data_IF_212673361787
#
_entry.id   IF_212673361787
#
_cell.length_a   1.000
_cell.length_b   1.000
_cell.length_c   1.000
_cell.angle_alpha   90.00
_cell.angle_beta   90.00
_cell.angle_gamma   90.00
#
_symmetry.space_group_name_H-M   'P 1'
#
loop_
_entity.id
_entity.type
_entity.pdbx_description
1 polymer ?
#
# COMPACT_ATOMS: atom_id res chain seq x y z
N UNK A 1 16.41 7.63 -13.97
CA UNK A 1 14.90 7.14 -14.40
C UNK A 1 15.54 5.86 -14.34
N UNK A 2 15.15 5.36 -13.18
CA UNK A 2 15.67 3.98 -12.58
C UNK A 2 14.65 3.27 -11.52
N UNK A 3 13.08 4.17 -11.45
CA UNK A 3 12.59 3.90 -10.00
C UNK A 3 11.47 3.23 -11.01
N UNK A 4 11.24 2.95 -12.03
CA UNK A 4 9.38 1.96 -12.41
C UNK A 4 10.16 0.91 -13.40
N UNK A 5 11.14 0.65 -13.56
CA UNK A 5 11.08 -0.93 -13.64
C UNK A 5 11.62 -1.67 -12.76
N UNK A 6 12.16 -1.32 -11.72
CA UNK A 6 12.07 -2.11 -10.45
C UNK A 6 10.38 -2.90 -9.92
N UNK A 7 9.77 -2.04 -9.75
CA UNK A 7 8.05 -2.43 -9.74
C UNK A 7 7.40 -3.43 -10.95
N UNK A 8 7.73 -2.52 -11.89
CA UNK A 8 7.40 -3.48 -13.36
C UNK A 8 7.63 -4.71 -13.77
N UNK A 9 9.33 -5.03 -13.74
CA UNK A 9 9.89 -5.71 -13.24
C UNK A 9 9.66 -7.14 -12.40
N UNK A 10 9.12 -6.93 -11.20
CA UNK A 10 9.29 -7.99 -10.17
C UNK A 10 7.75 -8.58 -10.45
N UNK A 11 6.65 -7.33 -10.78
CA UNK A 11 5.30 -7.78 -11.22
C UNK A 11 4.62 -8.76 -12.33
N UNK A 12 6.23 -8.57 -13.25
CA UNK A 12 6.06 -9.13 -14.87
C UNK A 12 6.30 -10.39 -14.36
N UNK A 13 7.65 -10.70 -13.53
CA UNK A 13 8.33 -12.04 -12.94
C UNK A 13 7.02 -12.89 -11.97
N UNK A 14 6.81 -11.78 -11.32
CA UNK A 14 5.63 -12.86 -10.28
C UNK A 14 4.25 -13.08 -10.67
N UNK A 15 3.74 -12.78 -12.04
CA UNK A 15 2.90 -12.81 -12.71
C UNK A 15 3.07 -14.53 -14.08
N UNK A 16 4.07 -14.16 -14.46
CA UNK A 16 4.95 -15.39 -15.08
C UNK A 16 5.02 -16.92 -14.20
N UNK A 17 5.89 -16.44 -13.20
CA UNK A 17 5.94 -17.44 -12.21
C UNK A 17 4.50 -18.41 -11.68
N UNK A 18 3.27 -17.62 -12.24
CA UNK A 18 2.04 -17.71 -11.24
C UNK A 18 0.74 -18.46 -12.92
N UNK A 19 1.62 -18.02 -13.79
CA UNK A 19 0.95 -18.40 -14.84
C UNK A 19 1.85 -19.87 -15.38
N UNK A 20 3.17 -19.86 -15.02
CA UNK A 20 4.09 -21.50 -15.09
C UNK A 20 3.03 -22.17 -13.72
N UNK A 21 2.72 -22.19 -12.67
CA UNK A 21 2.26 -22.36 -11.85
C UNK A 21 0.95 -23.19 -12.43
N UNK A 22 -0.26 -22.94 -13.07
CA UNK A 22 -1.08 -23.00 -13.49
C UNK A 22 -1.10 -24.07 -15.25
N UNK A 23 0.38 -24.38 -15.44
CA UNK A 23 0.65 -24.75 -16.48
C UNK A 23 0.51 -24.15 -18.23
N UNK A 24 0.43 -22.44 -17.82
CA UNK A 24 0.62 -21.57 -18.95
C UNK A 24 -1.26 -21.71 -19.75
N UNK A 25 -2.07 -22.02 -19.03
CA UNK A 25 -3.10 -22.44 -19.07
C UNK A 25 -4.05 -21.07 -19.86
N UNK A 26 -4.83 -21.36 -21.12
CA UNK A 26 -5.05 -19.62 -21.59
C UNK A 26 -5.99 -18.43 -21.18
N UNK A 27 -5.93 -17.45 -20.65
CA UNK A 27 -7.25 -16.51 -20.82
C UNK A 27 -7.12 -15.71 -19.11
N UNK A 28 -5.75 -15.96 -18.19
CA UNK A 28 -6.01 -15.97 -17.30
C UNK A 28 -4.77 -14.47 -16.67
N UNK A 29 -4.10 -14.30 -17.81
CA UNK A 29 -2.82 -13.67 -18.00
C UNK A 29 -3.46 -12.26 -16.98
N UNK A 30 -4.53 -11.48 -17.12
CA UNK A 30 -4.84 -10.11 -16.81
C UNK A 30 -4.81 -11.01 -15.20
N UNK A 31 -5.39 -11.74 -14.66
CA UNK A 31 -5.74 -11.96 -13.32
C UNK A 31 -4.35 -12.34 -12.58
N UNK A 32 -3.48 -13.06 -13.55
CA UNK A 32 -2.08 -13.05 -12.71
C UNK A 32 -1.53 -11.82 -12.07
N UNK A 33 -1.88 -11.06 -13.29
CA UNK A 33 -1.14 -9.71 -13.25
C UNK A 33 -1.41 -9.01 -12.09
N UNK A 34 -3.06 -9.05 -12.16
CA UNK A 34 -3.48 -8.41 -10.77
C UNK A 34 -2.92 -8.37 -9.21
N UNK A 35 -3.31 -10.49 -9.23
CA UNK A 35 -2.30 -10.96 -8.50
C UNK A 35 -1.27 -10.59 -7.84
N UNK A 36 -0.06 -10.06 -8.65
CA UNK A 36 1.23 -10.22 -8.26
C UNK A 36 1.05 -8.97 -8.58
N UNK A 37 0.64 -7.81 -8.92
CA UNK A 37 0.46 -6.13 -8.20
C UNK A 37 -0.07 -5.86 -7.15
N UNK A 38 -1.28 -7.12 -6.69
CA UNK A 38 -2.17 -6.86 -5.03
C UNK A 38 -0.49 -7.01 -4.41
N UNK A 39 0.30 -8.43 -4.63
CA UNK A 39 1.43 -9.30 -3.53
C UNK A 39 2.46 -7.72 -3.66
N UNK A 40 2.83 -7.46 -4.23
CA UNK A 40 3.63 -6.49 -4.71
C UNK A 40 3.39 -4.90 -3.52
N UNK A 41 2.05 -4.52 -3.69
CA UNK A 41 1.85 -3.48 -3.04
C UNK A 41 1.65 -3.47 -1.29
N UNK A 42 1.21 -5.12 -1.31
CA UNK A 42 1.41 -5.42 0.13
C UNK A 42 2.75 -5.90 0.65
N UNK A 43 3.45 -6.36 0.09
CA UNK A 43 4.60 -6.17 0.31
C UNK A 43 5.52 -4.86 0.71
N UNK A 44 5.61 -4.10 -0.24
CA UNK A 44 6.29 -2.80 0.08
C UNK A 44 5.62 -1.91 1.44
N UNK A 45 4.19 -2.21 1.43
CA UNK A 45 3.58 -1.71 2.29
C UNK A 45 3.81 -2.31 3.82
N UNK A 46 3.89 -3.33 3.93
CA UNK A 46 4.82 -4.20 5.08
C UNK A 46 6.01 -3.72 5.03
N UNK A 47 6.66 -3.48 4.52
CA UNK A 47 8.13 -3.54 4.42
C UNK A 47 8.26 -2.06 5.18
N UNK A 48 7.63 -1.34 4.31
CA UNK A 48 7.57 -0.15 5.19
C UNK A 48 6.99 0.24 6.83
N UNK A 49 5.88 -0.81 7.23
CA UNK A 49 5.47 -0.23 8.39
C UNK A 49 6.22 -1.10 9.35
N UNK A 50 7.18 -2.22 8.97
CA UNK A 50 7.94 -2.99 10.19
C UNK A 50 9.67 -1.45 10.35
N UNK A 51 9.63 -1.04 8.82
CA UNK A 51 11.08 -0.08 9.51
C UNK A 51 10.71 0.74 10.18
N UNK A 52 9.28 1.52 9.86
CA UNK A 52 8.54 2.41 10.53
C UNK A 52 8.56 2.20 12.19
N UNK A 53 8.09 1.18 12.32
CA UNK A 53 7.95 1.28 14.02
C UNK A 53 9.76 0.93 14.74
N UNK A 54 10.62 0.46 13.77
CA UNK A 54 11.73 0.03 14.50
C UNK A 54 12.40 1.63 14.55
N UNK A 55 12.28 2.27 13.23
CA UNK A 55 12.49 4.10 13.49
C UNK A 55 11.88 5.03 14.55
N UNK A 56 11.30 5.18 14.62
CA UNK A 56 10.47 5.93 15.77
C UNK A 56 9.04 6.31 14.89
N UNK A 57 8.96 5.87 13.80
CA UNK A 57 7.71 5.81 13.61
C UNK A 57 7.32 6.36 11.88
N UNK A 58 6.26 6.78 10.96
CA UNK A 58 6.01 7.19 9.79
C UNK A 58 6.32 8.35 10.14
N UNK A 59 7.22 8.98 8.89
CA UNK A 59 7.39 10.47 8.40
C UNK A 59 6.64 10.84 7.46
N UNK A 60 6.83 11.85 7.04
CA UNK A 60 6.19 12.09 5.52
C UNK A 60 7.40 11.87 4.81
N UNK A 61 8.48 12.12 4.70
CA UNK A 61 9.29 11.83 3.24
C UNK A 61 8.98 10.19 2.88
N UNK A 62 8.85 8.90 3.97
CA UNK A 62 9.11 7.50 4.15
C UNK A 62 7.50 7.43 3.34
N UNK A 63 6.54 7.91 4.02
CA UNK A 63 5.30 7.90 3.24
C UNK A 63 5.20 8.27 1.60
N UNK A 64 6.08 9.39 1.31
CA UNK A 64 6.02 9.89 -0.30
C UNK A 64 6.88 9.08 -1.06
N UNK A 65 7.90 8.81 -0.65
CA UNK A 65 8.54 7.52 -1.42
C UNK A 65 7.95 6.00 -1.11
N UNK A 66 7.28 5.74 -0.29
CA UNK A 66 6.23 4.56 -0.26
C UNK A 66 5.13 4.65 -1.28
N UNK A 67 4.81 5.45 -1.65
CA UNK A 67 3.85 6.30 -1.99
C UNK A 67 4.09 6.11 -3.78
N UNK A 68 5.33 6.93 -3.82
CA UNK A 68 6.20 6.80 -5.43
C UNK A 68 6.27 5.60 -6.16
N UNK A 69 7.12 4.23 -4.86
CA UNK A 69 7.24 2.93 -5.24
C UNK A 69 6.07 2.27 -5.27
N UNK A 70 4.55 2.87 -5.17
CA UNK A 70 3.45 2.26 -5.44
C UNK A 70 2.71 2.71 -6.37
N UNK A 71 3.64 3.65 -7.48
CA UNK A 71 2.64 4.10 -8.56
C UNK A 71 2.13 5.60 -8.14
N UNK A 72 1.72 6.10 -7.04
CA UNK A 72 1.07 7.22 -7.06
C UNK A 72 1.61 8.53 -7.58
N UNK A 73 1.00 8.99 -8.05
CA UNK A 73 1.46 10.53 -9.12
C UNK A 73 1.96 11.22 -8.18
N UNK A 74 2.14 12.56 -8.26
CA UNK A 74 2.63 13.42 -7.85
C UNK A 74 2.77 13.52 -5.99
N UNK A 75 3.03 11.85 -5.47
CA UNK A 75 3.18 12.00 -4.07
C UNK A 75 3.77 12.78 -3.23
N UNK A 76 5.15 13.29 -3.96
CA UNK A 76 6.13 14.39 -3.67
C UNK A 76 4.89 15.71 -2.89
N UNK A 77 3.97 15.53 -3.45
CA UNK A 77 3.74 17.13 -3.20
C UNK A 77 2.49 17.07 -2.21
N UNK A 78 2.36 16.01 -2.00
CA UNK A 78 1.10 15.68 -0.65
C UNK A 78 1.91 16.24 0.41
N UNK A 79 1.44 16.92 1.40
CA UNK A 79 2.08 17.62 2.47
C UNK A 79 1.42 17.00 4.17
N UNK A 80 0.28 16.44 3.77
CA UNK A 80 -0.70 15.73 5.00
C UNK A 80 -0.15 13.99 5.15
N UNK A 81 0.42 13.74 5.58
CA UNK A 81 0.12 12.21 6.16
C UNK A 81 -0.92 11.24 5.97
N UNK A 82 -1.90 11.83 6.37
CA UNK A 82 -3.17 11.29 5.99
C UNK A 82 -3.74 11.11 4.53
N UNK A 83 -3.77 12.06 3.97
CA UNK A 83 -3.29 12.02 2.29
C UNK A 83 -2.78 11.43 1.45
N UNK A 84 -1.59 11.36 2.06
CA UNK A 84 -0.17 9.80 1.57
C UNK A 84 -0.92 8.53 1.62
N UNK A 85 -1.44 8.54 3.01
CA UNK A 85 -1.96 7.25 3.62
C UNK A 85 -3.15 6.62 2.69
N UNK A 86 -4.06 7.79 2.11
CA UNK A 86 -5.30 7.64 1.96
C UNK A 86 -4.43 7.04 0.03
N UNK A 87 -3.78 8.20 -0.78
CA UNK A 87 -3.25 7.73 -1.65
C UNK A 87 -3.44 6.20 -2.12
N UNK A 88 -2.09 5.98 -0.63
CA UNK A 88 -1.81 4.55 -0.56
C UNK A 88 -2.80 3.37 -0.74
N UNK A 89 -3.58 4.22 0.03
CA UNK A 89 -4.73 2.57 0.31
C UNK A 89 -5.61 2.39 -1.08
N UNK A 90 -6.04 3.73 -1.82
CA UNK A 90 -6.52 3.77 -3.55
C UNK A 90 -5.68 2.76 -4.58
N UNK A 91 -4.06 2.85 -4.17
CA UNK A 91 -3.30 2.13 -4.87
C UNK A 91 -3.60 1.13 -4.60
N UNK A 92 -3.87 0.35 -3.35
CA UNK A 92 -3.81 -0.81 -2.96
C UNK A 92 -4.94 -1.26 -3.35
N UNK A 93 -6.01 -1.05 -4.26
CA UNK A 93 -7.52 -1.12 -4.38
C UNK A 93 -8.69 -1.37 -3.00
N UNK A 94 -8.18 -0.76 -1.98
CA UNK A 94 -8.92 -0.44 -0.81
C UNK A 94 -9.60 0.55 -1.16
N UNK A 95 -10.89 0.62 -0.08
CA UNK A 95 -11.15 2.03 -0.12
C UNK A 95 -10.25 2.65 0.76
N UNK A 96 -10.26 4.36 0.86
CA UNK A 96 -9.06 5.30 1.45
C UNK A 96 -10.42 5.56 2.83
N UNK A 97 -10.03 5.20 3.65
CA UNK A 97 -10.57 4.91 5.02
C UNK A 97 -10.06 5.54 5.77
N UNK A 98 -8.72 5.43 5.76
CA UNK A 98 -7.83 6.00 7.24
C UNK A 98 -7.97 7.61 7.11
N UNK A 99 -8.51 7.93 8.62
CA UNK A 99 -9.10 9.37 9.20
C UNK A 99 -10.04 9.68 8.66
N UNK A 100 -11.08 9.10 7.72
CA UNK A 100 -12.01 9.35 7.08
C UNK A 100 -13.29 9.30 7.55
N UNK A 101 -14.44 10.11 7.23
CA UNK A 101 -15.31 9.79 7.89
C UNK A 101 -16.05 7.96 8.58
N UNK A 102 -15.62 6.94 7.28
CA UNK A 102 -16.29 5.68 6.89
C UNK A 102 -14.80 4.83 7.88
N UNK A 103 -13.89 5.20 8.51
CA UNK A 103 -13.29 4.55 8.73
C UNK A 103 -13.64 3.38 9.75
N UNK A 104 -14.90 3.63 10.48
CA UNK A 104 -15.56 2.61 11.61
C UNK A 104 -16.00 1.52 10.36
N UNK A 105 -16.31 1.47 8.92
CA UNK A 105 -17.12 1.01 8.08
C UNK A 105 -15.45 0.01 7.97
N UNK A 106 -14.12 -0.11 8.00
CA UNK A 106 -12.77 -0.85 7.31
C UNK A 106 -13.32 -2.09 7.96
N UNK A 107 -14.38 -3.13 6.99
CA UNK A 107 -14.50 -4.76 7.13
C UNK A 107 -12.79 -5.75 6.53
N UNK A 108 -12.17 -4.94 6.17
CA UNK A 108 -10.44 -5.32 5.86
C UNK A 108 -9.83 -5.94 6.96
N UNK A 109 -10.07 -7.58 6.82
CA UNK A 109 -9.60 -8.36 8.13
C UNK A 109 -8.33 -8.23 8.32
N UNK A 110 -7.64 -7.84 6.96
CA UNK A 110 -6.05 -8.18 7.36
C UNK A 110 -5.31 -6.74 6.53
N UNK A 111 -6.16 -5.58 7.26
CA UNK A 111 -5.84 -4.48 6.97
C UNK A 111 -4.17 -3.89 7.45
N UNK A 112 -3.11 -3.64 6.97
CA UNK A 112 -2.14 -3.40 7.23
C UNK A 112 -2.03 -2.23 7.97
N UNK A 113 -2.68 -0.78 7.96
CA UNK A 113 -2.97 -0.04 7.93
C UNK A 113 -3.62 0.09 9.48
N UNK A 114 -4.24 -1.29 10.17
CA UNK A 114 -4.94 -1.05 11.34
C UNK A 114 -4.61 -0.65 12.58
N UNK A 115 -3.41 -0.83 12.61
CA UNK A 115 -2.63 -0.36 13.93
C UNK A 115 -2.43 0.92 14.07
N UNK A 116 -1.97 1.64 13.06
CA UNK A 116 -1.62 3.23 13.08
C UNK A 116 -3.22 3.49 12.46
N UNK A 117 -4.20 3.79 12.02
CA UNK A 117 -6.01 3.97 12.15
C UNK A 117 -6.23 3.91 13.69
N UNK A 118 -5.77 2.76 14.99
CA UNK A 118 -6.31 3.33 15.95
C UNK A 118 -5.34 3.88 17.25
N UNK A 119 -3.58 3.92 16.53
CA UNK A 119 -2.79 4.85 17.73
C UNK A 119 -3.54 6.67 17.28
N UNK A 120 -3.90 6.31 16.11
CA UNK A 120 -4.36 7.64 16.09
C UNK A 120 -5.89 8.13 16.48
N UNK A 121 -6.99 7.38 16.60
CA UNK A 121 -8.19 7.12 17.46
C UNK A 121 -8.08 7.67 19.36
N UNK A 122 -6.90 7.76 19.17
CA UNK A 122 -6.21 7.40 20.97
C UNK A 122 -6.00 8.96 20.94
N UNK A 123 -5.53 9.33 20.31
CA UNK A 123 -5.32 10.74 19.91
C UNK A 123 -6.17 11.93 20.38
N UNK A 124 -7.35 11.59 19.50
CA UNK A 124 -8.65 12.31 19.53
C UNK A 124 -9.66 12.25 20.75
N UNK A 125 -9.27 10.82 21.32
CA UNK A 125 -10.29 10.33 22.77
C UNK A 125 -9.25 11.03 23.98
N UNK A 126 -8.06 11.39 23.96
CA UNK A 126 -7.32 11.87 25.29
C UNK A 126 -8.17 13.59 25.49
N UNK A 127 -9.12 13.65 26.99
CA UNK A 127 -9.21 14.88 27.23
C UNK A 127 -8.05 15.67 27.58
N UNK A 128 -7.73 17.41 27.21
CA UNK A 128 -7.29 17.95 27.32
C UNK A 128 -6.92 18.12 28.83
#
# INVERSE_FOLDING_TARGET
MVENTCRQQWIAEAAYYRAEARGFTGGNALEDWLVAEEAFIRAQVARYLTIAEEDGGMTLMGLQQLAESLGVENSATIELKSELIQAIQAACHHHPCFRSAIYAQCGEKDCQWRAECKKLIAHWCAPF
#
